data_IF_977528751779
#
_entry.id   IF_977528751779
#
_cell.length_a   1.000
_cell.length_b   1.000
_cell.length_c   1.000
_cell.angle_alpha   90.00
_cell.angle_beta   90.00
_cell.angle_gamma   90.00
#
_symmetry.space_group_name_H-M   'P 1'
#
loop_
_entity.id
_entity.type
_entity.pdbx_description
1 polymer ?
#
# COMPACT_ATOMS: atom_id res chain seq x y z
N UNK A 1 21.78 11.87 8.78
CA UNK A 1 20.36 12.83 8.71
C UNK A 1 19.50 11.25 8.36
N UNK A 2 18.60 11.09 8.85
CA UNK A 2 17.65 10.62 8.60
C UNK A 2 16.52 10.60 7.71
N UNK A 3 16.38 9.22 6.97
CA UNK A 3 15.61 9.18 5.63
C UNK A 3 14.84 8.12 5.51
N UNK A 4 13.68 8.22 4.57
CA UNK A 4 12.67 7.62 4.62
C UNK A 4 13.38 6.56 3.47
N UNK A 5 13.49 5.31 3.71
CA UNK A 5 13.53 4.18 2.45
C UNK A 5 12.36 3.49 2.26
N UNK A 6 12.57 2.59 1.10
CA UNK A 6 11.25 1.67 0.84
C UNK A 6 12.29 0.30 0.90
N UNK A 7 11.78 -0.71 1.58
CA UNK A 7 12.74 -2.04 1.27
C UNK A 7 11.42 -2.83 0.71
N UNK A 8 11.60 -4.02 0.09
CA UNK A 8 10.68 -5.47 -0.70
C UNK A 8 10.43 -5.87 0.77
N UNK A 9 9.32 -7.05 0.83
CA UNK A 9 8.98 -7.80 1.48
C UNK A 9 9.85 -8.84 2.16
N UNK A 10 9.44 -9.14 3.14
CA UNK A 10 10.78 -10.64 3.59
C UNK A 10 9.55 -10.84 4.82
N UNK A 11 9.65 -12.08 5.40
CA UNK A 11 8.72 -13.07 6.17
C UNK A 11 9.26 -12.42 7.53
N UNK A 12 9.93 -11.63 7.68
CA UNK A 12 10.52 -11.38 9.63
C UNK A 12 9.83 -10.11 9.28
N UNK A 13 8.84 -9.52 8.09
CA UNK A 13 8.49 -8.36 8.88
C UNK A 13 6.93 -8.37 8.57
N UNK A 14 6.25 -9.35 8.89
CA UNK A 14 4.88 -9.99 8.19
C UNK A 14 4.00 -9.42 9.08
N UNK A 15 4.81 -9.32 10.79
CA UNK A 15 3.91 -8.93 11.53
C UNK A 15 3.93 -7.58 11.47
N UNK A 16 4.59 -6.90 11.40
CA UNK A 16 4.05 -5.32 11.12
C UNK A 16 3.74 -5.05 10.37
N UNK A 17 3.63 -5.78 8.83
CA UNK A 17 2.27 -5.32 7.93
C UNK A 17 1.41 -5.57 8.52
N UNK A 18 0.78 -6.43 9.70
CA UNK A 18 -0.79 -6.89 9.93
C UNK A 18 -0.34 -5.61 10.91
N UNK A 19 0.27 -5.41 11.78
CA UNK A 19 0.39 -4.23 13.13
C UNK A 19 -0.10 -3.02 12.21
N UNK A 20 0.86 -2.55 11.35
CA UNK A 20 0.45 -1.35 10.45
C UNK A 20 -1.36 -1.21 10.30
N UNK A 21 -1.55 -2.05 9.46
CA UNK A 21 -2.71 -2.17 8.52
C UNK A 21 -4.58 -2.55 9.81
N UNK A 22 -3.98 -2.91 11.05
CA UNK A 22 -4.82 -3.37 11.65
C UNK A 22 -4.88 -1.92 13.05
N UNK A 23 -3.96 -1.55 13.07
CA UNK A 23 -4.25 0.05 13.70
C UNK A 23 -4.92 0.67 12.66
N UNK A 24 -4.69 1.01 11.22
CA UNK A 24 -5.36 1.62 10.24
C UNK A 24 -6.59 1.25 10.34
N UNK A 25 -6.62 0.03 10.29
CA UNK A 25 -8.67 0.09 10.15
C UNK A 25 -9.13 -0.02 11.14
N UNK A 26 -8.77 -0.39 12.57
CA UNK A 26 -9.51 0.16 13.92
C UNK A 26 -9.42 1.45 13.91
N UNK A 27 -9.08 2.09 13.65
CA UNK A 27 -8.71 3.57 13.40
C UNK A 27 -10.43 4.12 12.94
N UNK A 28 -10.33 3.66 11.97
CA UNK A 28 -11.42 4.46 10.53
C UNK A 28 -12.65 3.13 10.54
N UNK A 29 -12.23 2.10 10.75
CA UNK A 29 -13.43 1.02 10.30
C UNK A 29 -13.52 0.13 11.37
N UNK A 30 -13.45 -1.69 10.81
CA UNK A 30 -13.14 -2.34 12.13
C UNK A 30 -12.19 -3.59 11.19
N UNK A 31 -12.17 -4.42 11.55
CA UNK A 31 -11.57 -5.07 10.92
C UNK A 31 -12.09 -6.47 10.68
N UNK A 32 -12.81 -6.83 9.71
CA UNK A 32 -13.43 -7.53 9.09
C UNK A 32 -12.42 -9.32 8.73
N UNK A 33 -13.41 -10.50 9.34
CA UNK A 33 -12.52 -12.08 9.16
C UNK A 33 -11.86 -11.85 7.42
N UNK A 34 -12.60 -11.26 6.69
CA UNK A 34 -11.31 -11.80 6.23
C UNK A 34 -9.81 -10.72 5.62
N UNK A 35 -9.83 -9.68 6.46
CA UNK A 35 -9.19 -8.70 6.62
C UNK A 35 -7.71 -9.41 7.34
N UNK A 36 -8.57 -9.92 8.65
CA UNK A 36 -7.54 -10.85 9.43
C UNK A 36 -7.07 -11.88 8.95
N UNK A 37 -7.65 -12.42 7.72
CA UNK A 37 -6.99 -13.44 7.58
C UNK A 37 -5.84 -13.21 6.65
N UNK A 38 -6.01 -11.46 5.31
CA UNK A 38 -5.22 -11.75 4.55
C UNK A 38 -3.74 -11.16 5.17
N UNK A 39 -4.24 -9.88 6.62
CA UNK A 39 -3.45 -9.07 6.95
C UNK A 39 -2.36 -10.72 7.47
N UNK A 40 -2.58 -11.24 8.34
CA UNK A 40 -2.21 -11.97 9.33
C UNK A 40 -1.20 -13.10 8.41
N UNK A 41 -1.36 -13.35 6.80
CA UNK A 41 -0.91 -14.68 6.42
C UNK A 41 -0.34 -13.61 5.08
N UNK A 42 0.52 -12.71 4.80
CA UNK A 42 0.28 -11.91 3.86
C UNK A 42 1.30 -12.78 2.44
N UNK A 43 2.18 -13.79 3.25
CA UNK A 43 2.77 -14.58 2.04
C UNK A 43 1.78 -15.22 1.08
N UNK A 44 1.28 -15.69 1.76
CA UNK A 44 -0.24 -16.78 1.13
C UNK A 44 -0.89 -15.97 0.45
N UNK A 45 -1.68 -15.28 1.16
CA UNK A 45 -2.86 -14.39 0.28
C UNK A 45 -2.56 -13.04 -0.61
N UNK A 46 -1.35 -12.57 -0.82
CA UNK A 46 -0.49 -11.79 -1.82
C UNK A 46 0.48 -11.97 -2.16
N UNK A 47 1.72 -12.28 -1.54
CA UNK A 47 3.19 -12.61 -2.51
C UNK A 47 3.12 -13.74 -3.20
N UNK A 48 2.61 -14.91 -2.81
CA UNK A 48 2.22 -16.38 -3.48
C UNK A 48 1.31 -16.41 -4.40
N UNK A 49 0.54 -15.53 -4.81
CA UNK A 49 -0.18 -15.03 -5.90
C UNK A 49 0.08 -14.10 -6.64
N UNK A 50 1.28 -13.66 -6.45
CA UNK A 50 2.15 -12.70 -7.43
C UNK A 50 1.55 -11.18 -7.38
N UNK A 51 1.44 -10.98 -6.02
CA UNK A 51 1.16 -9.56 -5.36
C UNK A 51 2.51 -8.66 -4.87
N UNK A 52 3.07 -7.71 -4.31
CA UNK A 52 3.89 -7.14 -3.45
C UNK A 52 3.59 -6.54 -2.47
N UNK A 53 4.65 -6.61 -1.52
CA UNK A 53 4.16 -5.75 -0.44
C UNK A 53 5.69 -4.95 -0.28
N UNK A 54 5.65 -3.62 0.46
CA UNK A 54 6.24 -3.00 0.46
C UNK A 54 6.48 -2.11 1.82
N UNK A 55 7.64 -2.15 2.44
CA UNK A 55 7.64 -1.24 3.37
C UNK A 55 8.55 0.24 3.47
N UNK A 56 7.62 1.11 4.38
CA UNK A 56 9.00 2.61 4.15
C UNK A 56 9.31 2.45 6.08
N UNK A 57 10.84 2.58 5.84
CA UNK A 57 11.66 2.32 6.85
C UNK A 57 12.42 4.26 7.02
N UNK A 58 12.18 4.35 8.69
CA UNK A 58 12.41 5.35 9.19
C UNK A 58 13.33 5.28 10.38
N UNK A 59 14.78 5.55 10.40
CA UNK A 59 15.07 5.78 11.70
C UNK A 59 15.45 4.36 11.68
N UNK A 60 15.63 3.32 11.27
CA UNK A 60 15.88 1.87 11.34
C UNK A 60 14.51 1.02 12.01
N UNK A 61 13.18 1.83 11.52
CA UNK A 61 12.07 1.00 11.81
C UNK A 61 11.13 1.21 10.63
N UNK A 62 10.54 0.09 11.11
CA UNK A 62 9.10 -0.38 9.60
C UNK A 62 8.13 0.97 10.25
N UNK A 63 7.74 1.95 9.80
CA UNK A 63 7.06 3.13 9.94
C UNK A 63 5.85 3.25 8.56
N UNK A 64 5.75 2.44 7.64
CA UNK A 64 4.88 2.42 7.01
C UNK A 64 4.85 0.96 6.10
N UNK A 65 3.88 0.82 5.29
CA UNK A 65 3.85 0.01 4.21
C UNK A 65 2.53 -0.22 3.27
N UNK A 66 2.59 -0.96 1.82
CA UNK A 66 1.51 -0.84 0.81
C UNK A 66 1.68 -2.11 -0.05
N UNK A 67 0.86 -2.61 -0.37
CA UNK A 67 0.51 -3.96 -1.03
C UNK A 67 -0.18 -3.79 -2.42
N UNK A 68 0.38 -3.86 -3.66
CA UNK A 68 0.07 -4.28 -5.11
C UNK A 68 -0.25 -5.97 -5.37
N UNK A 69 -1.20 -5.68 -5.50
CA UNK A 69 -2.33 -7.27 -5.16
C UNK A 69 -2.76 -7.44 -6.67
N UNK A 70 -2.47 -8.30 -7.05
CA UNK A 70 -2.59 -9.22 -8.40
C UNK A 70 -3.79 -9.63 -8.55
N UNK A 71 -4.41 -8.97 -9.06
CA UNK A 71 -5.77 -9.53 -10.00
C UNK A 71 -6.19 -9.83 -11.20
N UNK A 72 -4.88 -10.26 -11.70
CA UNK A 72 -4.86 -11.11 -12.90
C UNK A 72 -4.78 -10.06 -14.08
N UNK A 73 -5.13 -9.34 -14.40
CA UNK A 73 -5.64 -8.58 -15.38
C UNK A 73 -5.03 -7.20 -15.04
N UNK A 74 -4.85 -6.80 -14.08
CA UNK A 74 -4.30 -5.55 -13.51
C UNK A 74 -3.70 -5.84 -11.51
N UNK A 75 -3.17 -4.51 -11.29
CA UNK A 75 -2.47 -4.98 -10.36
C UNK A 75 -3.24 -3.60 -9.41
N UNK A 76 -3.65 -3.78 -7.86
CA UNK A 76 -4.58 -2.85 -7.38
C UNK A 76 -3.13 -2.26 -6.40
N UNK A 77 -3.19 -1.28 -6.20
CA UNK A 77 -2.57 -0.30 -4.48
C UNK A 77 -3.48 -0.67 -3.93
N UNK A 78 -3.31 -1.25 -2.63
CA UNK A 78 -4.20 -1.06 -1.30
C UNK A 78 -3.33 -1.88 -0.23
N UNK A 79 -3.57 -1.97 0.88
CA UNK A 79 -3.29 -2.26 2.09
C UNK A 79 -1.83 -1.14 2.33
N UNK A 80 -2.40 0.18 2.15
CA UNK A 80 -1.73 1.28 2.67
C UNK A 80 -1.46 1.55 3.81
N UNK A 81 -1.17 1.82 4.81
CA UNK A 81 -1.01 1.98 6.06
C UNK A 81 0.41 2.69 6.51
N UNK A 82 0.15 3.75 7.62
CA UNK A 82 1.24 4.23 7.66
C UNK A 82 1.30 5.06 9.25
N UNK A 83 2.43 4.71 10.49
CA UNK A 83 2.21 4.44 11.64
C UNK A 83 1.75 6.03 12.16
N UNK A 84 0.90 6.70 12.90
CA UNK A 84 0.78 7.96 12.79
C UNK A 84 1.33 8.29 13.97
N UNK A 85 2.36 7.97 14.05
CA UNK A 85 3.74 8.80 14.36
C UNK A 85 4.58 9.58 13.90
N UNK A 86 4.76 8.87 12.57
CA UNK A 86 5.22 9.18 11.39
C UNK A 86 4.57 10.73 10.17
N UNK A 87 3.39 11.34 10.99
CA UNK A 87 2.71 12.05 9.99
C UNK A 87 3.65 13.26 9.65
N UNK A 88 3.44 13.96 8.32
CA UNK A 88 4.32 14.82 8.30
C UNK A 88 5.26 14.70 7.40
N UNK A 89 5.62 13.34 7.27
CA UNK A 89 7.03 12.86 6.65
C UNK A 89 6.61 12.56 5.15
N UNK A 90 5.43 12.74 4.37
CA UNK A 90 4.77 12.28 3.01
C UNK A 90 4.78 10.55 2.76
N UNK A 91 5.31 9.75 3.91
CA UNK A 91 6.15 8.54 3.68
C UNK A 91 4.88 7.62 3.16
N UNK A 92 3.24 7.70 2.93
CA UNK A 92 2.26 7.62 2.25
C UNK A 92 2.31 7.84 0.80
N UNK A 93 3.25 8.83 0.31
CA UNK A 93 2.99 9.68 -1.01
C UNK A 93 4.37 8.79 -1.40
N UNK A 94 5.20 8.60 -0.76
CA UNK A 94 7.02 7.67 -1.12
C UNK A 94 6.22 6.31 -1.69
N UNK A 95 5.53 6.00 -0.66
CA UNK A 95 4.90 4.93 -1.16
C UNK A 95 4.87 4.53 -1.98
N UNK A 96 3.06 5.30 -2.42
CA UNK A 96 3.04 5.01 -3.86
C UNK A 96 3.66 5.80 -4.99
N UNK A 97 4.73 6.64 -4.47
CA UNK A 97 5.75 6.86 -6.00
C UNK A 97 6.57 6.04 -6.57
N UNK A 98 6.64 4.77 -5.05
CA UNK A 98 7.35 3.56 -5.39
C UNK A 98 6.65 2.72 -6.28
N UNK A 99 5.80 2.10 -5.71
CA UNK A 99 4.56 1.36 -6.62
C UNK A 99 4.39 2.36 -8.02
N UNK A 100 4.12 3.34 -8.36
CA UNK A 100 4.61 3.95 -9.00
C UNK A 100 5.39 3.35 -10.82
N UNK A 101 6.27 3.50 -9.68
CA UNK A 101 7.80 3.34 -10.37
C UNK A 101 8.46 1.69 -10.69
N UNK A 102 7.85 1.01 -9.82
CA UNK A 102 7.90 -0.16 -10.20
C UNK A 102 7.04 -0.73 -10.74
N UNK A 103 5.69 -0.95 -10.91
CA UNK A 103 5.08 -1.02 -11.93
C UNK A 103 5.51 -0.47 -13.21
N UNK A 104 6.10 0.98 -13.74
CA UNK A 104 6.60 1.26 -14.84
C UNK A 104 8.23 0.21 -15.20
N UNK A 105 8.71 0.29 -14.19
CA UNK A 105 9.65 -0.59 -14.44
C UNK A 105 9.47 -1.85 -14.78
N UNK A 106 7.99 -2.67 -14.40
CA UNK A 106 7.75 -4.05 -14.81
C UNK A 106 6.99 -4.32 -16.18
N UNK A 107 6.73 -2.75 -16.63
CA UNK A 107 5.77 -2.81 -17.92
C UNK A 107 4.35 -2.82 -17.85
N UNK A 108 4.17 -2.65 -16.81
CA UNK A 108 2.78 -2.86 -16.30
C UNK A 108 1.91 -1.99 -17.06
N UNK A 109 0.63 -2.44 -17.57
CA UNK A 109 -0.37 -1.36 -18.20
C UNK A 109 -0.67 -0.33 -17.38
N UNK A 110 -1.29 -0.89 -16.29
CA UNK A 110 -1.70 0.23 -15.30
C UNK A 110 -1.62 -0.64 -13.82
N UNK A 111 -2.35 0.33 -13.30
CA UNK A 111 -2.19 -0.04 -11.44
C UNK A 111 -3.15 0.79 -11.09
N UNK A 112 -4.39 -0.16 -10.51
CA UNK A 112 -5.95 0.39 -10.02
C UNK A 112 -5.46 1.08 -8.70
N UNK A 113 -6.54 1.82 -8.22
CA UNK A 113 -6.98 2.33 -6.60
C UNK A 113 -8.00 2.49 -6.60
N UNK A 114 -8.30 1.26 -5.41
CA UNK A 114 -9.66 2.04 -5.07
C UNK A 114 -9.78 2.95 -3.64
N UNK A 115 -10.51 3.68 -3.34
CA UNK A 115 -10.59 3.78 -2.28
C UNK A 115 -12.08 4.33 -1.60
N UNK A 116 -12.44 4.43 -0.61
CA UNK A 116 -13.73 4.67 0.50
C UNK A 116 -13.17 6.21 0.83
N UNK A 117 -14.51 6.41 0.16
CA UNK A 117 -15.32 8.53 0.74
C UNK A 117 -14.77 8.47 1.92
N UNK A 118 -15.07 7.86 3.22
CA UNK A 118 -15.22 7.89 4.26
C UNK A 118 -13.68 8.33 4.68
N UNK A 119 -12.42 8.22 3.64
CA UNK A 119 -10.99 8.19 4.29
C UNK A 119 -11.03 9.38 3.07
N UNK A 120 -11.26 10.67 3.53
CA UNK A 120 -10.88 11.98 3.16
C UNK A 120 -9.13 12.14 3.14
N UNK A 121 -8.79 11.94 4.41
CA UNK A 121 -7.25 12.27 3.75
C UNK A 121 -6.48 11.60 3.12
N UNK A 122 -6.65 9.82 2.97
CA UNK A 122 -6.53 9.06 1.63
C UNK A 122 -6.77 9.43 0.51
N UNK A 123 -7.74 10.23 0.01
CA UNK A 123 -8.34 10.53 -1.09
C UNK A 123 -8.07 11.62 -1.88
N UNK A 124 -7.25 12.54 -0.52
CA UNK A 124 -6.28 13.81 -0.95
C UNK A 124 -5.05 13.33 -1.22
N UNK A 125 -4.48 12.48 -0.47
CA UNK A 125 -3.26 11.57 -1.11
C UNK A 125 -3.26 11.18 -2.15
N UNK A 126 -4.04 10.56 -2.58
CA UNK A 126 -3.90 9.59 -3.82
C UNK A 126 -3.89 11.40 -4.78
N UNK A 127 -4.90 11.89 -5.17
CA UNK A 127 -5.07 12.98 -5.80
C UNK A 127 -3.52 13.49 -6.23
N UNK A 128 -3.13 14.12 -4.90
CA UNK A 128 -1.89 14.84 -4.58
C UNK A 128 -0.76 13.94 -5.63
N UNK A 129 -0.77 12.29 -5.71
CA UNK A 129 -0.17 12.55 -6.91
C UNK A 129 -0.53 11.34 -8.10
N UNK A 130 -2.31 12.09 -8.83
CA UNK A 130 -2.20 11.64 -9.65
C UNK A 130 -3.63 10.61 -9.48
N UNK A 131 -3.95 10.28 -8.65
CA UNK A 131 -5.33 9.13 -8.43
C UNK A 131 -6.29 9.93 -8.69
N UNK A 132 -7.58 9.41 -8.84
CA UNK A 132 -8.92 9.92 -9.22
C UNK A 132 -9.44 8.83 -8.92
N UNK A 133 -10.00 8.08 -7.66
CA UNK A 133 -10.79 7.32 -7.05
C UNK A 133 -10.38 5.64 -7.88
N UNK A 134 -11.08 5.08 -8.53
CA UNK A 134 -10.31 3.75 -9.27
C UNK A 134 -9.93 4.00 -10.40
N UNK A 135 -9.72 4.81 -10.60
CA UNK A 135 -9.19 5.61 -12.40
C UNK A 135 -7.42 4.69 -12.39
N UNK A 136 -6.71 4.52 -13.29
CA UNK A 136 -5.83 3.42 -13.64
C UNK A 136 -4.70 4.75 -13.61
N UNK A 137 -3.41 4.11 -13.24
CA UNK A 137 -3.01 5.28 -13.75
C UNK A 137 -1.29 5.07 -14.46
N UNK A 138 -1.51 3.91 -14.31
CA UNK A 138 -0.12 4.13 -15.91
C UNK A 138 -0.75 2.90 -16.92
N UNK A 139 -0.64 3.69 -18.00
CA UNK A 139 -1.12 3.22 -19.43
C UNK A 139 -2.62 3.82 -19.69
N UNK A 140 -3.33 2.73 -20.20
CA UNK A 140 -5.20 2.69 -20.65
C UNK A 140 -6.01 2.72 -20.05
N UNK A 141 -6.81 3.01 -19.86
CA UNK A 141 -8.03 2.97 -19.62
C UNK A 141 -8.07 1.57 -18.92
N UNK A 142 -8.75 0.98 -17.93
CA UNK A 142 -8.73 0.01 -17.03
C UNK A 142 -10.00 0.22 -16.23
N UNK A 143 -11.25 -0.75 -15.89
CA UNK A 143 -12.14 -0.46 -14.85
C UNK A 143 -11.64 -0.81 -13.75
#
# INVERSE_FOLDING_TARGET
MLEVSIIPFEEKYAKQFYNLNVEWLEKYFYVEPYDQKVLSSPKTYIIDKGGFIFFATYNNEIVGTVALINQQQFYELSKMAVSPKYHGLKIGQKLIDYCIQFGKEKKWDSITLYSNRKLVPAINLYKKVGFVGSTPILGSAVP
#
